data_IF_742146312060
#
_entry.id   IF_742146312060
#
_cell.length_a   1.000
_cell.length_b   1.000
_cell.length_c   1.000
_cell.angle_alpha   90.00
_cell.angle_beta   90.00
_cell.angle_gamma   90.00
#
_symmetry.space_group_name_H-M   'P 1'
#
loop_
_entity.id
_entity.type
_entity.pdbx_description
1 polymer ?
#
# COMPACT_ATOMS: atom_id res chain seq x y z
N UNK A 1 -5.40 -33.55 -24.80
CA UNK A 1 -5.98 -33.34 -23.19
C UNK A 1 -5.24 -32.43 -22.63
N UNK A 2 -4.90 -31.10 -22.06
CA UNK A 2 -3.60 -30.48 -21.09
C UNK A 2 -4.84 -29.46 -20.70
N UNK A 3 -4.61 -29.29 -19.09
CA UNK A 3 -5.74 -28.53 -18.61
C UNK A 3 -4.79 -27.27 -17.98
N UNK A 4 -5.23 -26.50 -18.25
CA UNK A 4 -4.28 -25.07 -18.32
C UNK A 4 -5.01 -24.28 -17.21
N UNK A 5 -4.77 -24.63 -15.60
CA UNK A 5 -4.75 -23.92 -14.49
C UNK A 5 -4.66 -22.55 -14.49
N UNK A 6 -5.00 -21.20 -14.50
CA UNK A 6 -5.31 -20.09 -14.34
C UNK A 6 -5.10 -20.26 -12.94
N UNK A 7 -4.00 -20.07 -11.76
CA UNK A 7 -3.39 -19.28 -10.61
C UNK A 7 -3.68 -18.18 -10.52
N UNK A 8 -4.53 -17.45 -10.65
CA UNK A 8 -5.08 -15.62 -10.94
C UNK A 8 -5.40 -15.45 -9.38
N UNK A 9 -5.22 -15.67 -8.16
CA UNK A 9 -6.19 -15.42 -7.23
C UNK A 9 -5.14 -14.85 -6.03
N UNK A 10 -3.58 -14.78 -5.94
CA UNK A 10 -2.94 -14.64 -4.66
C UNK A 10 -2.82 -12.86 -5.38
N UNK A 11 -3.37 -12.25 -5.85
CA UNK A 11 -2.74 -10.56 -5.38
C UNK A 11 -3.84 -10.27 -5.24
N UNK A 12 -5.30 -10.35 -4.42
CA UNK A 12 -6.26 -9.99 -3.59
C UNK A 12 -5.60 -10.25 -2.01
N UNK A 13 -5.19 -10.95 -1.75
CA UNK A 13 -4.66 -11.49 -0.61
C UNK A 13 -3.63 -10.33 -0.31
N UNK A 14 -2.72 -10.38 -1.13
CA UNK A 14 -1.42 -9.41 -1.28
C UNK A 14 -1.71 -7.70 -0.89
N UNK A 15 -2.74 -7.48 -1.65
CA UNK A 15 -3.09 -6.15 -0.95
C UNK A 15 -3.89 -5.67 0.48
N UNK A 16 -4.46 -6.88 0.99
CA UNK A 16 -5.00 -6.74 2.45
C UNK A 16 -3.65 -6.59 3.15
N UNK A 17 -2.31 -7.38 2.61
CA UNK A 17 -1.38 -7.62 3.84
C UNK A 17 -0.96 -6.05 3.63
N UNK A 18 -0.87 -5.34 2.31
CA UNK A 18 -0.48 -3.95 2.29
C UNK A 18 -1.08 -2.75 3.23
N UNK A 19 -2.62 -3.29 2.82
CA UNK A 19 -3.08 -2.27 3.78
C UNK A 19 -2.89 -2.30 5.19
N UNK A 20 -3.09 -3.80 5.91
CA UNK A 20 -2.79 -3.51 7.43
C UNK A 20 -1.39 -3.36 7.42
N UNK A 21 -0.63 -3.30 6.37
CA UNK A 21 0.95 -2.90 6.79
C UNK A 21 0.76 -1.42 6.71
N UNK A 22 -0.07 -0.69 6.18
CA UNK A 22 -0.35 0.80 6.21
C UNK A 22 -0.74 1.27 7.45
N UNK A 23 -1.80 0.42 7.97
CA UNK A 23 -2.50 0.79 9.03
C UNK A 23 -1.65 0.84 10.70
N UNK A 24 -0.77 -0.64 10.02
CA UNK A 24 0.51 -0.80 11.22
C UNK A 24 1.67 0.32 11.30
N UNK A 25 1.63 0.70 10.75
CA UNK A 25 2.96 1.79 10.18
C UNK A 25 2.02 3.11 10.47
N UNK A 26 1.18 3.72 10.77
CA UNK A 26 0.20 4.62 10.51
C UNK A 26 0.06 4.62 12.38
N UNK A 27 -0.56 3.59 13.16
CA UNK A 27 -0.54 3.40 14.19
C UNK A 27 0.97 3.32 14.98
N UNK A 28 2.12 3.09 14.23
CA UNK A 28 3.53 3.20 15.05
C UNK A 28 3.82 4.97 14.92
N UNK A 29 3.37 5.57 13.92
CA UNK A 29 3.71 6.84 13.80
C UNK A 29 2.93 7.68 14.50
N UNK A 30 2.24 6.66 15.93
CA UNK A 30 1.47 7.89 16.65
C UNK A 30 0.06 8.35 16.59
N UNK A 31 -0.23 8.01 15.48
CA UNK A 31 -1.32 8.74 14.07
C UNK A 31 -2.73 7.92 14.54
N UNK A 32 -3.64 8.32 15.71
CA UNK A 32 -5.13 7.93 15.63
C UNK A 32 -5.99 8.13 14.74
N UNK A 33 -6.18 6.71 13.49
CA UNK A 33 -7.37 6.81 12.80
C UNK A 33 -8.24 7.49 12.84
N UNK A 34 -8.77 7.25 14.56
CA UNK A 34 -10.14 7.98 14.91
C UNK A 34 -9.89 9.29 14.56
N UNK A 35 -8.70 10.07 15.51
CA UNK A 35 -8.75 11.20 15.92
C UNK A 35 -7.97 11.79 14.41
N UNK A 36 -7.10 11.22 13.03
CA UNK A 36 -7.06 12.25 12.16
C UNK A 36 -8.85 12.39 11.23
N UNK A 37 -9.95 11.30 11.48
CA UNK A 37 -11.00 11.73 10.82
C UNK A 37 -11.89 12.55 11.45
N UNK A 38 -11.88 12.91 13.35
CA UNK A 38 -12.43 13.77 13.93
C UNK A 38 -11.90 15.33 14.06
N UNK A 39 -11.35 15.19 13.82
CA UNK A 39 -10.27 16.53 14.09
C UNK A 39 -9.93 17.44 12.28
N UNK A 40 -10.23 18.30 11.95
CA UNK A 40 -10.49 19.04 11.05
C UNK A 40 -8.87 19.16 10.82
N UNK A 41 -8.02 19.79 11.68
CA UNK A 41 -6.94 20.08 11.90
C UNK A 41 -5.77 19.57 11.47
N UNK A 42 -6.13 17.81 12.20
CA UNK A 42 -4.96 17.10 11.79
C UNK A 42 -5.35 16.91 10.60
N UNK A 43 -6.44 16.47 9.97
CA UNK A 43 -7.14 16.05 8.81
C UNK A 43 -6.09 16.82 7.68
N UNK A 44 -6.07 17.92 8.35
CA UNK A 44 -5.54 18.84 6.67
C UNK A 44 -3.64 19.17 7.17
N UNK A 45 -3.00 18.79 8.18
CA UNK A 45 -2.11 18.87 8.19
C UNK A 45 -1.47 16.96 7.72
N UNK A 46 -2.18 16.05 8.10
CA UNK A 46 -2.32 14.92 7.59
C UNK A 46 -2.03 14.69 6.20
N UNK A 47 -2.87 15.82 5.29
CA UNK A 47 -3.12 15.92 3.60
C UNK A 47 -1.96 16.70 3.14
N UNK A 48 -1.40 17.33 3.85
CA UNK A 48 -0.25 17.95 3.47
C UNK A 48 0.96 16.69 3.42
N UNK A 49 1.02 16.20 4.67
CA UNK A 49 2.52 15.26 4.62
C UNK A 49 1.65 14.04 3.85
N UNK A 50 1.11 13.39 3.69
CA UNK A 50 0.33 12.27 2.80
C UNK A 50 0.52 12.85 1.39
N UNK A 51 0.39 14.11 1.05
CA UNK A 51 0.64 14.37 -0.64
C UNK A 51 2.25 14.04 -0.78
N UNK A 52 3.09 14.85 0.21
CA UNK A 52 4.34 14.62 0.43
C UNK A 52 5.15 13.54 0.00
N UNK A 53 4.06 12.08 0.65
CA UNK A 53 4.73 11.17 0.69
C UNK A 53 4.36 10.58 -0.55
N UNK A 54 2.99 10.52 -1.18
CA UNK A 54 2.75 10.44 -2.46
C UNK A 54 3.52 10.75 -3.02
N UNK A 55 4.06 12.01 -3.19
CA UNK A 55 4.69 12.45 -4.39
C UNK A 55 6.69 11.85 -4.49
N UNK A 56 6.76 11.41 -2.83
CA UNK A 56 7.76 10.45 -3.09
C UNK A 56 7.90 9.26 -3.50
N UNK A 57 6.59 8.49 -3.19
CA UNK A 57 6.31 7.36 -3.98
C UNK A 57 6.39 7.53 -4.91
N UNK A 58 5.40 7.73 -5.48
CA UNK A 58 5.32 8.26 -6.79
C UNK A 58 6.72 8.46 -7.92
N UNK A 59 7.05 9.07 -6.97
CA UNK A 59 8.98 9.66 -7.85
C UNK A 59 9.76 8.39 -7.79
N UNK A 60 10.01 7.91 -6.54
CA UNK A 60 11.06 6.94 -6.20
C UNK A 60 10.61 5.46 -6.22
N UNK A 61 9.90 5.44 -5.23
CA UNK A 61 8.84 3.80 -4.78
C UNK A 61 8.62 3.37 -5.66
N UNK A 62 8.16 3.88 -7.16
CA UNK A 62 6.94 3.57 -8.04
C UNK A 62 7.22 2.73 -8.54
N UNK A 63 8.75 3.05 -9.28
CA UNK A 63 9.76 2.11 -10.16
C UNK A 63 10.44 0.85 -9.41
N UNK A 64 10.54 0.78 -8.25
CA UNK A 64 11.20 -0.20 -7.34
C UNK A 64 10.14 -0.74 -7.13
N UNK A 65 8.38 -0.57 -6.60
CA UNK A 65 7.51 -1.39 -6.03
C UNK A 65 6.99 -2.27 -7.33
N UNK A 66 6.86 -1.53 -8.85
CA UNK A 66 6.18 -2.00 -9.91
C UNK A 66 7.12 -3.41 -10.03
N UNK A 67 8.88 -2.97 -10.13
CA UNK A 67 10.03 -3.53 -10.11
C UNK A 67 9.75 -5.55 -9.34
N UNK A 68 9.52 -4.72 -8.18
CA UNK A 68 9.11 -5.89 -6.72
C UNK A 68 7.92 -6.61 -7.08
N UNK A 69 7.14 -5.94 -7.03
CA UNK A 69 5.71 -6.49 -7.78
C UNK A 69 5.75 -7.70 -8.78
N UNK A 70 6.79 -6.99 -10.06
CA UNK A 70 6.52 -7.83 -11.10
C UNK A 70 7.72 -9.19 -11.03
N UNK A 71 8.43 -8.98 -9.97
CA UNK A 71 9.28 -10.09 -9.61
C UNK A 71 8.57 -10.90 -8.69
N UNK A 72 7.76 -10.69 -7.73
CA UNK A 72 7.03 -11.34 -6.68
C UNK A 72 5.85 -12.40 -7.43
N UNK A 73 5.07 -11.00 -8.27
CA UNK A 73 4.11 -11.83 -8.88
C UNK A 73 4.29 -12.66 -10.30
N UNK A 74 5.28 -12.10 -10.89
CA UNK A 74 5.99 -13.46 -11.83
C UNK A 74 6.80 -14.66 -11.25
N UNK A 75 7.05 -14.47 -10.13
CA UNK A 75 7.49 -15.61 -9.54
C UNK A 75 6.81 -16.80 -8.66
N UNK A 76 5.24 -16.47 -8.64
CA UNK A 76 4.20 -17.48 -8.44
C UNK A 76 3.56 -17.93 -9.80
N UNK A 77 3.85 -18.17 -10.90
CA UNK A 77 3.68 -18.80 -12.10
C UNK A 77 4.68 -19.63 -12.95
#
# INVERSE_FOLDING_TARGET
>A
MRFHSSSKSSGFIQLIVIIILFVVILSLLGVSISSLINDKTLQENFLFLWSGIVWFWNTYAHTFFVFLWHTVVSNNN
#
